data_IF_993607706358
#
_entry.id   IF_993607706358
#
_cell.length_a   1.000
_cell.length_b   1.000
_cell.length_c   1.000
_cell.angle_alpha   90.00
_cell.angle_beta   90.00
_cell.angle_gamma   90.00
#
_symmetry.space_group_name_H-M   'P 1'
#
loop_
_entity.id
_entity.type
_entity.pdbx_description
1 polymer ?
#
# COMPACT_ATOMS: atom_id res chain seq x y z
N UNK A 1 4.86 14.71 16.18
CA UNK A 1 4.25 14.63 15.19
C UNK A 1 3.46 12.58 15.06
N UNK A 2 2.79 12.85 14.59
CA UNK A 2 1.80 11.14 14.50
C UNK A 2 2.52 10.51 13.43
N UNK A 3 3.37 9.55 14.15
CA UNK A 3 3.92 8.56 12.95
C UNK A 3 3.18 8.07 11.78
N UNK A 4 3.52 7.45 10.34
CA UNK A 4 2.89 6.86 9.07
C UNK A 4 2.27 5.72 10.20
N UNK A 5 1.13 5.28 9.89
CA UNK A 5 0.19 4.27 9.93
C UNK A 5 1.31 2.60 9.65
N UNK A 6 1.69 1.96 10.50
CA UNK A 6 3.11 0.76 9.55
C UNK A 6 2.00 -0.19 8.56
N UNK A 7 1.00 0.05 8.45
CA UNK A 7 0.07 -0.40 6.95
C UNK A 7 0.61 0.20 5.50
N UNK A 8 0.37 1.93 5.97
CA UNK A 8 0.36 2.94 5.03
C UNK A 8 2.15 2.95 4.68
N UNK A 9 3.00 2.92 5.59
CA UNK A 9 4.55 2.95 5.73
C UNK A 9 5.17 1.31 5.57
N UNK A 10 4.32 0.52 5.12
CA UNK A 10 4.88 -0.74 4.39
C UNK A 10 4.40 -0.62 3.13
N UNK A 11 3.46 -0.06 2.48
CA UNK A 11 3.00 -0.14 1.19
C UNK A 11 3.58 1.22 0.36
N UNK A 12 4.29 2.21 1.10
CA UNK A 12 5.31 2.90 0.14
C UNK A 12 6.39 2.63 0.55
N UNK A 13 6.86 1.44 1.22
CA UNK A 13 8.65 0.58 1.41
C UNK A 13 8.11 -0.04 -0.17
N UNK A 14 7.03 -0.37 -0.03
CA UNK A 14 7.02 -1.34 -1.51
C UNK A 14 7.33 -0.92 -2.62
N UNK A 15 7.20 0.79 -3.03
CA UNK A 15 7.27 1.45 -3.79
C UNK A 15 5.61 2.18 -4.46
N UNK A 16 4.58 1.59 -3.38
CA UNK A 16 3.41 2.40 -3.73
C UNK A 16 3.35 3.83 -3.36
N UNK A 17 2.00 4.47 -4.11
CA UNK A 17 1.72 5.95 -4.12
C UNK A 17 0.54 6.14 -3.49
N UNK A 18 0.29 7.21 -3.15
CA UNK A 18 -0.85 8.26 -3.00
C UNK A 18 -1.12 8.82 -3.59
N UNK A 19 -2.14 8.70 -4.68
CA UNK A 19 -3.44 9.15 -6.52
C UNK A 19 -4.20 10.38 -5.62
N UNK A 20 -4.01 10.94 -4.58
CA UNK A 20 -4.91 12.11 -4.19
C UNK A 20 -4.93 12.64 -3.24
N UNK A 21 -5.71 13.41 -2.62
CA UNK A 21 -6.34 14.02 -1.95
C UNK A 21 -6.97 12.71 -0.22
N UNK A 22 -7.05 12.78 0.61
CA UNK A 22 -7.71 11.73 1.69
C UNK A 22 -9.12 12.40 1.78
N UNK A 23 -10.01 10.92 1.57
CA UNK A 23 -10.90 10.85 1.85
C UNK A 23 -11.62 11.16 3.13
N UNK A 24 -12.14 11.67 3.91
CA UNK A 24 -12.77 11.57 5.48
C UNK A 24 -13.68 10.31 5.21
N UNK A 25 -13.76 9.56 6.32
CA UNK A 25 -14.75 8.58 6.92
C UNK A 25 -15.02 8.85 8.23
N UNK A 26 -16.77 9.59 8.25
CA UNK A 26 -17.01 9.50 9.14
C UNK A 26 -17.75 8.33 10.02
N UNK A 27 -17.69 7.70 9.37
CA UNK A 27 -18.27 6.51 10.31
C UNK A 27 -17.11 5.30 10.99
N UNK A 28 -16.06 6.04 10.57
CA UNK A 28 -14.90 5.62 11.22
C UNK A 28 -13.84 6.35 11.87
N UNK A 29 -14.30 7.42 11.49
CA UNK A 29 -13.24 9.26 12.18
C UNK A 29 -12.36 8.78 11.67
N UNK A 30 -11.77 8.67 10.73
CA UNK A 30 -10.38 7.93 9.84
C UNK A 30 -10.73 8.50 8.30
N UNK A 31 -9.02 8.44 8.02
CA UNK A 31 -9.05 8.76 6.50
C UNK A 31 -8.78 7.71 5.55
N UNK A 32 -9.18 7.63 4.69
CA UNK A 32 -9.01 6.62 3.18
C UNK A 32 -8.15 7.59 2.37
N UNK A 33 -6.97 6.83 2.01
CA UNK A 33 -6.48 7.27 1.18
C UNK A 33 -5.93 5.86 -0.13
N UNK A 34 -6.25 6.96 -1.16
CA UNK A 34 -6.24 6.23 -2.47
C UNK A 34 -4.69 5.64 -2.46
N UNK A 35 -4.46 4.32 -2.42
CA UNK A 35 -2.77 3.76 -2.56
C UNK A 35 -2.90 2.88 -3.61
N UNK A 36 -1.37 2.90 -4.92
CA UNK A 36 -1.81 2.51 -5.76
C UNK A 36 -0.08 1.40 -5.84
N UNK A 37 -0.09 0.47 -5.73
CA UNK A 37 1.14 -0.40 -6.26
C UNK A 37 1.18 -0.55 -7.53
N UNK A 38 2.53 -0.51 -8.32
CA UNK A 38 2.24 -1.04 -9.86
C UNK A 38 3.56 -2.40 -9.66
N UNK A 39 2.65 -3.36 -10.23
CA UNK A 39 3.52 -4.43 -10.13
C UNK A 39 4.62 -4.46 -11.06
N UNK A 40 4.61 -3.81 -12.27
CA UNK A 40 5.89 -3.34 -13.53
C UNK A 40 7.02 -2.66 -12.42
N UNK A 41 6.55 -1.70 -11.28
CA UNK A 41 7.54 -0.98 -11.06
C UNK A 41 8.31 -1.36 -9.10
N UNK A 42 7.76 -2.15 -9.14
CA UNK A 42 7.32 -2.76 -7.26
C UNK A 42 9.12 -3.42 -7.83
N UNK A 43 9.42 -3.61 -6.81
CA UNK A 43 11.15 -4.48 -6.53
C UNK A 43 10.63 -5.69 -7.02
N UNK A 44 11.44 -6.70 -7.86
CA UNK A 44 11.34 -8.14 -7.95
C UNK A 44 11.50 -8.61 -6.66
N UNK A 45 12.42 -8.45 -5.89
CA UNK A 45 12.35 -9.18 -4.64
C UNK A 45 11.22 -9.20 -4.27
N UNK A 46 10.61 -8.57 -3.72
CA UNK A 46 9.48 -8.28 -3.24
C UNK A 46 7.65 -8.54 -4.06
N UNK A 47 8.30 -8.36 -5.39
CA UNK A 47 7.07 -9.52 -6.02
C UNK A 47 7.60 -10.98 -6.09
N UNK A 48 8.64 -11.48 -6.51
CA UNK A 48 8.61 -13.17 -5.68
C UNK A 48 8.17 -13.27 -4.89
N UNK A 49 8.24 -12.63 -3.66
CA UNK A 49 8.17 -13.26 -2.48
C UNK A 49 6.87 -13.31 -2.00
N UNK A 50 6.01 -12.08 -2.29
CA UNK A 50 4.53 -12.57 -2.29
C UNK A 50 3.60 -12.77 -3.70
N UNK A 51 4.30 -13.00 -4.99
CA UNK A 51 4.16 -13.56 -5.93
C UNK A 51 4.02 -15.37 -5.98
N UNK A 52 5.28 -15.93 -4.73
CA UNK A 52 5.60 -17.44 -4.36
C UNK A 52 4.33 -17.62 -3.41
N UNK A 53 3.33 -16.73 -2.74
CA UNK A 53 2.22 -16.93 -2.33
C UNK A 53 1.05 -17.51 -2.65
N UNK A 54 1.19 -16.97 -3.94
CA UNK A 54 -0.19 -17.61 -4.88
C UNK A 54 -0.11 -18.86 -4.88
N UNK A 55 -0.75 -20.12 -4.59
CA UNK A 55 -0.59 -21.33 -4.87
C UNK A 55 -0.81 -21.39 -6.80
N UNK A 56 -0.03 -22.35 -7.10
CA UNK A 56 0.11 -22.82 -8.71
C UNK A 56 -1.36 -23.25 -8.97
N UNK A 57 -2.51 -22.57 -9.97
CA UNK A 57 -3.68 -23.32 -10.04
C UNK A 57 -2.81 -24.44 -10.94
#
# INVERSE_FOLDING_TARGET
AADLPPLLRGYLRLGAWVCGAPAHDPDFDCADLYVLLSMKRTNPRYLRHFLSLVPSA
#
